data_IF_287353249929
#
_entry.id   IF_287353249929
#
_cell.length_a   1.000
_cell.length_b   1.000
_cell.length_c   1.000
_cell.angle_alpha   90.00
_cell.angle_beta   90.00
_cell.angle_gamma   90.00
#
_symmetry.space_group_name_H-M   'P 1'
#
loop_
_entity.id
_entity.type
_entity.pdbx_description
1 polymer ?
#
# COMPACT_ATOMS: atom_id res chain seq x y z
N UNK A 1 75.61 -13.74 -22.39
CA UNK A 1 75.11 -12.33 -21.28
C UNK A 1 73.93 -11.29 -22.09
N UNK A 2 72.61 -11.99 -21.90
CA UNK A 2 71.34 -11.57 -22.48
C UNK A 2 70.59 -10.53 -21.73
N UNK A 3 70.49 -9.45 -21.76
CA UNK A 3 69.88 -8.75 -21.09
C UNK A 3 67.95 -8.78 -20.68
N UNK A 4 68.16 -8.94 -19.60
CA UNK A 4 66.42 -9.09 -19.33
C UNK A 4 65.40 -7.53 -19.22
N UNK A 5 64.63 -7.41 -20.33
CA UNK A 5 63.91 -5.94 -19.98
C UNK A 5 62.81 -5.90 -18.88
N UNK A 6 62.61 -5.44 -18.06
CA UNK A 6 61.82 -5.32 -16.90
C UNK A 6 60.08 -4.95 -17.42
N UNK A 7 59.24 -5.50 -17.67
CA UNK A 7 58.15 -5.52 -17.91
C UNK A 7 57.53 -4.60 -16.56
N UNK A 8 57.34 -3.88 -16.93
CA UNK A 8 56.32 -3.11 -15.91
C UNK A 8 54.78 -3.01 -15.75
N UNK A 9 54.65 -3.81 -14.46
CA UNK A 9 53.02 -3.74 -14.22
C UNK A 9 52.25 -2.60 -13.52
N UNK A 10 51.91 -1.46 -14.66
CA UNK A 10 50.84 -0.62 -14.22
C UNK A 10 49.29 -1.22 -13.74
N UNK A 11 49.23 -1.44 -12.32
CA UNK A 11 47.95 -2.15 -12.14
C UNK A 11 46.55 -0.91 -12.11
N UNK A 12 45.84 -0.85 -13.32
CA UNK A 12 44.95 0.03 -13.49
C UNK A 12 43.91 -0.34 -12.18
N UNK A 13 43.46 0.37 -11.52
CA UNK A 13 42.53 0.34 -10.28
C UNK A 13 41.50 1.29 -11.29
N UNK A 14 40.52 0.46 -11.23
CA UNK A 14 38.69 0.82 -12.17
C UNK A 14 38.31 1.08 -10.53
N UNK A 15 38.19 2.24 -10.69
CA UNK A 15 37.30 2.81 -10.18
C UNK A 15 35.97 2.70 -10.45
N UNK A 16 34.53 2.06 -10.18
CA UNK A 16 34.04 1.83 -10.26
C UNK A 16 33.16 2.60 -9.91
N UNK A 17 32.67 4.00 -10.16
CA UNK A 17 31.82 4.87 -9.71
C UNK A 17 30.38 4.40 -10.41
N UNK A 18 29.77 3.61 -9.14
CA UNK A 18 28.79 3.34 -8.81
C UNK A 18 27.61 4.43 -9.04
N UNK A 19 27.17 4.80 -10.05
CA UNK A 19 26.10 5.41 -10.85
C UNK A 19 24.86 5.55 -10.11
N UNK A 20 24.18 5.78 -8.98
CA UNK A 20 22.78 5.42 -8.52
C UNK A 20 22.25 5.84 -9.72
N UNK A 21 21.69 4.67 -10.33
CA UNK A 21 20.70 4.78 -11.28
C UNK A 21 19.45 5.18 -10.88
N UNK A 22 19.55 6.49 -10.85
CA UNK A 22 17.40 6.90 -10.18
C UNK A 22 16.55 6.05 -11.35
N UNK A 23 16.34 4.86 -11.00
CA UNK A 23 15.02 4.59 -11.91
C UNK A 23 14.07 5.58 -11.37
N UNK A 24 13.98 6.74 -11.94
CA UNK A 24 12.84 8.10 -12.02
C UNK A 24 12.04 7.07 -13.22
N UNK A 25 10.89 6.68 -13.24
CA UNK A 25 10.06 5.63 -14.49
C UNK A 25 9.68 7.26 -14.75
N UNK A 26 9.76 6.99 -16.13
CA UNK A 26 8.87 8.57 -16.68
C UNK A 26 7.53 8.47 -16.51
N UNK A 27 7.98 9.73 -15.82
CA UNK A 27 6.19 10.59 -15.14
C UNK A 27 5.18 10.57 -16.78
N UNK A 28 5.38 9.85 -17.58
CA UNK A 28 4.40 10.20 -19.10
C UNK A 28 3.09 9.57 -18.27
N UNK A 29 1.72 10.11 -19.10
CA UNK A 29 0.65 9.83 -19.20
C UNK A 29 0.32 8.26 -19.56
N UNK A 30 -0.13 7.79 -18.82
CA UNK A 30 -0.88 6.22 -19.28
C UNK A 30 -1.78 6.48 -20.82
N UNK A 31 -1.57 5.56 -22.07
CA UNK A 31 -2.00 5.52 -23.30
C UNK A 31 -3.17 5.53 -22.52
N UNK A 32 -4.36 6.47 -23.43
CA UNK A 32 -6.04 6.44 -23.18
C UNK A 32 -6.45 7.82 -22.78
N UNK A 33 -7.64 8.40 -21.91
CA UNK A 33 -8.01 9.85 -22.38
C UNK A 33 -6.87 10.42 -20.41
N UNK A 34 -6.72 11.67 -20.60
CA UNK A 34 -6.75 12.23 -19.82
C UNK A 34 -7.52 13.43 -18.94
N UNK A 35 -7.44 13.24 -18.00
CA UNK A 35 -8.15 14.66 -17.21
C UNK A 35 -7.28 15.62 -16.22
N UNK A 36 -7.59 16.90 -16.33
CA UNK A 36 -6.37 17.87 -16.13
C UNK A 36 -6.99 18.74 -14.82
N UNK A 37 -7.91 18.08 -14.47
CA UNK A 37 -8.94 19.09 -13.09
C UNK A 37 -8.00 19.04 -12.01
N UNK A 38 -7.27 18.03 -11.75
CA UNK A 38 -6.68 18.01 -10.44
C UNK A 38 -5.43 19.04 -10.45
N UNK A 39 -4.99 19.12 -11.87
CA UNK A 39 -3.83 20.77 -12.11
C UNK A 39 -4.55 21.82 -12.59
N UNK A 40 -5.26 21.74 -12.97
CA UNK A 40 -6.10 23.31 -13.00
C UNK A 40 -6.92 23.56 -11.65
N UNK A 41 -7.43 22.65 -11.81
CA UNK A 41 -8.48 23.18 -9.80
C UNK A 41 -7.66 23.14 -8.74
N UNK A 42 -6.28 23.00 -8.88
CA UNK A 42 -5.47 23.06 -7.58
C UNK A 42 -5.96 21.83 -6.03
N UNK A 43 -6.44 20.60 -7.23
CA UNK A 43 -6.62 19.62 -5.98
C UNK A 43 -5.60 19.18 -4.95
N UNK A 44 -4.61 19.37 -5.10
CA UNK A 44 -3.30 19.35 -4.44
C UNK A 44 -2.11 20.59 -4.65
N UNK A 45 -1.77 20.45 -3.17
CA UNK A 45 -1.69 20.02 -1.59
C UNK A 45 -3.42 20.19 -1.41
N UNK A 46 -3.24 19.11 -0.46
CA UNK A 46 -5.00 19.01 0.15
C UNK A 46 -4.53 20.61 1.32
N UNK A 47 -6.15 21.57 0.83
CA UNK A 47 -6.38 22.52 1.60
C UNK A 47 -6.35 22.37 2.73
N UNK A 48 -6.91 21.46 3.35
CA UNK A 48 -7.37 20.87 4.64
C UNK A 48 -6.15 20.16 5.94
N UNK A 49 -5.49 19.47 4.54
CA UNK A 49 -4.61 18.74 5.70
C UNK A 49 -3.17 19.25 5.33
N UNK A 50 -2.81 19.96 4.20
CA UNK A 50 -1.53 20.37 3.96
C UNK A 50 -0.45 19.44 3.05
N UNK A 51 0.21 20.01 2.64
CA UNK A 51 1.56 19.01 1.51
C UNK A 51 1.92 17.75 1.77
N UNK A 52 2.43 17.64 3.25
CA UNK A 52 2.63 16.33 3.94
C UNK A 52 1.83 14.80 4.09
N UNK A 53 0.47 15.59 3.75
CA UNK A 53 -0.47 14.84 4.54
C UNK A 53 -0.64 13.44 3.48
N UNK A 54 -0.79 12.35 4.36
CA UNK A 54 -1.09 10.89 3.26
C UNK A 54 -1.91 10.19 3.60
N UNK A 55 -2.83 10.56 4.41
CA UNK A 55 -3.99 10.04 5.12
C UNK A 55 -5.20 10.39 4.82
N UNK A 56 -5.41 11.75 4.51
CA UNK A 56 -6.50 12.35 3.68
C UNK A 56 -7.55 12.56 4.77
N UNK A 57 -8.87 12.06 4.51
CA UNK A 57 -10.11 12.34 5.25
C UNK A 57 -10.02 11.54 6.78
N UNK A 58 -9.58 10.11 6.66
CA UNK A 58 -9.20 9.58 7.78
C UNK A 58 -8.21 10.57 8.73
N UNK A 59 -7.67 11.62 8.74
CA UNK A 59 -7.63 12.92 9.83
C UNK A 59 -8.77 13.67 10.60
N UNK A 60 -9.74 13.04 10.50
CA UNK A 60 -10.68 13.60 11.13
C UNK A 60 -10.90 12.62 11.83
N UNK A 61 -10.35 11.22 12.18
CA UNK A 61 -10.36 10.80 13.29
C UNK A 61 -9.24 11.63 14.31
N UNK A 62 -8.49 11.51 14.09
CA UNK A 62 -7.21 12.40 15.36
C UNK A 62 -8.25 13.74 15.95
N UNK A 63 -9.31 13.67 15.99
CA UNK A 63 -10.31 14.98 16.73
C UNK A 63 -10.92 13.96 17.70
N UNK A 64 -10.51 14.02 18.85
CA UNK A 64 -11.72 13.43 20.09
C UNK A 64 -12.73 13.92 19.92
N UNK A 65 -13.11 14.98 19.83
CA UNK A 65 -14.63 15.75 19.71
C UNK A 65 -15.71 14.90 18.56
N UNK A 66 -14.46 14.38 17.48
CA UNK A 66 -15.73 13.68 16.38
C UNK A 66 -16.17 12.17 16.92
N UNK A 67 -14.97 11.60 17.52
CA UNK A 67 -15.25 10.37 18.39
C UNK A 67 -16.05 10.37 19.26
N UNK A 68 -16.17 11.76 20.14
CA UNK A 68 -16.83 11.56 21.03
C UNK A 68 -18.39 11.71 21.00
N UNK A 69 -18.79 12.37 19.96
CA UNK A 69 -19.70 12.35 19.24
C UNK A 69 -20.29 11.75 18.41
N UNK A 70 -19.57 10.78 17.51
CA UNK A 70 -20.18 9.41 17.27
C UNK A 70 -20.24 8.33 18.37
N UNK A 71 -19.78 8.38 19.54
CA UNK A 71 -20.35 7.39 20.60
C UNK A 71 -21.71 7.85 21.27
N UNK A 72 -22.02 9.10 21.50
CA UNK A 72 -23.55 10.15 21.75
C UNK A 72 -24.22 9.36 21.15
N UNK A 73 -23.88 9.10 19.87
CA UNK A 73 -25.25 8.15 18.84
C UNK A 73 -25.47 6.63 19.56
N UNK A 74 -24.73 6.27 20.12
CA UNK A 74 -24.98 4.64 20.92
C UNK A 74 -26.14 4.82 21.82
N UNK A 75 -27.27 4.38 21.31
CA UNK A 75 -28.52 4.29 22.69
C UNK A 75 -28.78 3.05 23.03
N UNK A 76 -28.74 2.06 21.54
CA UNK A 76 -28.79 0.75 22.66
C UNK A 76 -28.34 -0.27 22.75
N UNK A 77 -26.99 0.01 22.38
CA UNK A 77 -25.82 -0.92 22.80
C UNK A 77 -25.84 -2.16 21.99
N UNK A 78 -26.34 -2.11 20.39
CA UNK A 78 -26.52 -2.99 19.74
C UNK A 78 -25.13 -2.89 19.15
N UNK A 79 -24.49 -4.10 18.36
CA UNK A 79 -23.58 -4.49 17.52
C UNK A 79 -24.28 -5.01 16.64
N UNK A 80 -23.84 -4.58 14.68
CA UNK A 80 -24.41 -4.92 14.05
C UNK A 80 -23.29 -5.50 13.14
N UNK A 81 -23.19 -6.84 12.15
CA UNK A 81 -21.77 -7.22 11.35
C UNK A 81 -22.25 -6.64 9.57
N UNK A 82 -21.65 -5.24 9.42
CA UNK A 82 -21.38 -5.27 8.28
C UNK A 82 -20.32 -5.52 7.40
N UNK A 83 -19.98 -6.80 7.66
CA UNK A 83 -19.01 -7.80 7.15
C UNK A 83 -19.44 -8.89 6.10
N UNK A 84 -18.97 -9.58 4.98
CA UNK A 84 -19.70 -10.23 4.48
C UNK A 84 -17.99 -12.05 5.13
N UNK A 85 -18.70 -12.67 4.89
CA UNK A 85 -18.05 -14.14 5.59
C UNK A 85 -16.59 -14.23 4.58
N UNK A 86 -15.59 -14.35 5.13
CA UNK A 86 -14.30 -14.98 4.60
C UNK A 86 -14.66 -16.26 3.59
N UNK A 87 -14.97 -16.33 2.65
CA UNK A 87 -15.20 -17.25 2.29
C UNK A 87 -14.80 -16.92 0.82
N UNK A 88 -14.37 -18.56 -0.08
CA UNK A 88 -14.02 -18.43 -1.60
C UNK A 88 -15.12 -17.94 -2.71
N UNK A 89 -16.06 -17.97 -2.28
CA UNK A 89 -17.58 -17.60 -2.65
C UNK A 89 -17.88 -15.80 -2.44
N UNK A 90 -16.55 -15.06 -2.34
CA UNK A 90 -16.30 -13.91 -1.95
C UNK A 90 -16.96 -13.37 -3.08
N UNK A 91 -18.12 -11.91 -3.51
CA UNK A 91 -17.92 -11.36 -5.03
C UNK A 91 -16.78 -11.16 -5.47
N UNK A 92 -15.82 -10.86 -6.48
CA UNK A 92 -15.10 -10.49 -7.01
C UNK A 92 -14.98 -9.78 -7.94
N UNK A 93 -14.09 -8.79 -8.01
CA UNK A 93 -14.21 -7.90 -9.16
C UNK A 93 -13.26 -8.67 -10.52
N UNK A 94 -13.29 -8.95 -11.88
CA UNK A 94 -12.33 -9.64 -12.71
C UNK A 94 -11.44 -10.87 -12.11
N UNK A 95 -10.15 -10.98 -12.06
CA UNK A 95 -9.55 -11.88 -11.64
C UNK A 95 -9.34 -12.53 -10.07
N UNK A 96 -9.98 -11.40 -9.21
CA UNK A 96 -9.51 -11.28 -8.32
C UNK A 96 -9.68 -12.22 -7.56
N UNK A 97 -9.50 -12.85 -6.31
CA UNK A 97 -10.32 -13.98 -5.24
C UNK A 97 -9.88 -14.25 -3.92
N UNK A 98 -10.30 -15.18 -3.19
CA UNK A 98 -10.23 -15.33 -2.10
C UNK A 98 -9.54 -17.19 -2.53
N UNK A 99 -8.26 -17.28 -1.77
CA UNK A 99 -7.57 -18.62 -1.87
C UNK A 99 -7.11 -18.95 -0.42
N UNK A 100 -7.93 -20.04 0.56
CA UNK A 100 -7.30 -19.71 2.13
C UNK A 100 -6.97 -21.73 1.93
N UNK A 101 -5.90 -21.69 2.11
CA UNK A 101 -5.21 -23.45 2.69
C UNK A 101 -5.35 -23.84 3.95
N UNK A 102 -5.44 -24.69 4.45
CA UNK A 102 -5.41 -25.26 5.78
C UNK A 102 -3.90 -26.21 5.58
N UNK A 103 -2.63 -25.86 5.86
CA UNK A 103 -1.78 -27.14 5.41
C UNK A 103 -1.94 -28.39 5.75
N UNK A 104 -2.27 -28.68 7.11
CA UNK A 104 -2.62 -29.70 8.21
C UNK A 104 -3.78 -30.24 8.71
N UNK A 105 -4.83 -31.26 8.93
CA UNK A 105 -5.55 -31.26 9.50
C UNK A 105 -5.52 -32.43 10.64
N UNK A 106 -5.04 -32.26 11.92
CA UNK A 106 -4.89 -30.54 12.64
C UNK A 106 -3.11 -30.22 11.38
N UNK A 107 -2.73 -28.79 11.66
CA UNK A 107 -1.72 -28.39 11.42
C UNK A 107 -0.22 -28.82 12.56
N UNK A 108 -0.44 -28.95 13.27
CA UNK A 108 0.80 -29.55 14.76
C UNK A 108 -0.26 -30.16 15.72
N UNK A 109 0.37 -30.80 17.16
CA UNK A 109 0.15 -31.27 17.68
C UNK A 109 0.22 -32.67 18.18
N UNK A 110 -0.50 -33.64 19.08
CA UNK A 110 -1.04 -32.82 20.50
C UNK A 110 0.19 -32.77 20.92
N UNK A 111 0.64 -31.78 21.80
CA UNK A 111 1.52 -31.07 22.89
C UNK A 111 1.30 -31.12 23.97
N UNK A 112 2.10 -30.88 25.17
CA UNK A 112 1.84 -30.93 26.84
C UNK A 112 0.63 -32.31 27.36
N UNK A 113 0.80 -31.74 28.12
CA UNK A 113 -0.32 -32.65 29.08
C UNK A 113 -1.60 -32.85 28.69
N UNK A 114 -1.80 -31.48 28.01
CA UNK A 114 -3.13 -30.98 27.80
C UNK A 114 -3.59 -31.06 26.25
N UNK A 115 -2.69 -31.84 25.72
CA UNK A 115 -2.77 -32.40 24.39
C UNK A 115 -3.39 -31.60 23.06
N UNK A 116 -2.51 -30.31 23.42
CA UNK A 116 -3.35 -29.07 22.07
C UNK A 116 -2.88 -29.74 20.67
N UNK A 117 -3.36 -28.99 20.20
CA UNK A 117 -3.11 -29.42 18.50
C UNK A 117 -4.13 -28.16 18.08
N UNK A 118 -3.92 -27.51 17.18
CA UNK A 118 -3.96 -26.58 16.50
C UNK A 118 -4.01 -26.68 14.48
N UNK A 119 -4.65 -25.53 14.40
CA UNK A 119 -4.28 -25.67 12.54
C UNK A 119 -3.75 -24.58 12.53
N UNK A 120 -3.15 -24.21 11.25
CA UNK A 120 -2.60 -22.65 10.58
C UNK A 120 -3.36 -22.34 9.04
N UNK A 121 -3.60 -21.57 8.58
CA UNK A 121 -4.20 -20.92 7.38
C UNK A 121 -3.11 -20.38 6.43
N UNK A 122 -3.23 -20.12 5.53
CA UNK A 122 -2.36 -19.42 4.76
C UNK A 122 -3.35 -19.47 3.37
N UNK A 123 -3.14 -17.59 3.69
CA UNK A 123 -4.51 -17.11 2.68
C UNK A 123 -3.81 -15.81 1.82
N UNK A 124 -3.89 -16.32 0.09
CA UNK A 124 -3.41 -15.49 -1.18
C UNK A 124 -4.88 -14.83 -1.03
N UNK A 125 -5.17 -13.33 -1.59
CA UNK A 125 -5.92 -12.55 -2.13
C UNK A 125 -5.34 -10.81 -1.46
N UNK A 126 -6.24 -10.47 -2.70
CA UNK A 126 -6.08 -9.11 -2.66
C UNK A 126 -6.45 -8.13 -1.87
N UNK A 127 -5.83 -8.24 -0.35
CA UNK A 127 -6.52 -7.83 0.73
C UNK A 127 -7.02 -6.37 1.01
N UNK A 128 -6.80 -5.45 0.23
CA UNK A 128 -7.60 -4.56 0.14
C UNK A 128 -8.70 -4.17 -0.75
N UNK A 129 -9.02 -5.61 -2.09
CA UNK A 129 -9.96 -5.44 -2.63
C UNK A 129 -10.81 -6.34 -3.28
N UNK A 130 -11.01 -7.20 -1.86
CA UNK A 130 -11.63 -8.36 -1.68
C UNK A 130 -12.43 -8.61 -0.68
N UNK A 131 -13.52 -9.04 -0.52
CA UNK A 131 -14.42 -9.20 0.79
C UNK A 131 -15.09 -7.91 1.22
N UNK A 132 -15.28 -6.91 2.58
CA UNK A 132 -15.38 -6.00 2.95
C UNK A 132 -14.33 -5.26 3.47
N UNK A 133 -14.31 -4.04 2.72
CA UNK A 133 -13.00 -3.61 2.66
C UNK A 133 -13.07 -1.41 2.50
N UNK A 134 -11.27 -1.29 2.74
CA UNK A 134 -11.26 -0.17 2.58
C UNK A 134 -10.20 0.58 1.34
N UNK A 135 -10.88 1.13 0.83
CA UNK A 135 -9.95 1.45 -0.30
C UNK A 135 -8.54 2.67 0.10
N UNK A 136 -7.47 2.62 0.41
CA UNK A 136 -6.72 3.44 0.36
C UNK A 136 -6.39 4.50 -0.92
N UNK A 137 -5.59 5.32 -0.39
CA UNK A 137 -5.42 6.51 -1.23
C UNK A 137 -4.76 6.11 -2.21
N UNK A 138 -4.27 5.54 -2.41
CA UNK A 138 -3.32 4.74 -3.29
C UNK A 138 -4.44 3.79 -4.40
N UNK A 139 -5.22 3.30 -3.88
CA UNK A 139 -6.48 2.46 -4.51
C UNK A 139 -6.64 3.34 -6.05
N UNK A 140 -6.92 4.45 -6.21
CA UNK A 140 -7.28 4.98 -7.38
C UNK A 140 -6.94 6.58 -7.68
N UNK A 141 -6.29 6.56 -9.01
CA UNK A 141 -5.56 7.80 -9.23
C UNK A 141 -6.25 8.74 -10.51
N UNK A 142 -5.87 9.68 -10.89
CA UNK A 142 -6.40 10.44 -12.16
C UNK A 142 -5.32 9.71 -13.21
N UNK A 143 -5.61 9.32 -14.65
CA UNK A 143 -4.39 9.98 -15.68
C UNK A 143 -4.13 11.42 -16.37
N UNK A 144 -3.46 12.24 -15.79
CA UNK A 144 -3.16 13.69 -16.33
C UNK A 144 -2.30 13.68 -17.60
N UNK A 145 -2.46 14.84 -17.98
CA UNK A 145 -1.19 15.03 -19.55
C UNK A 145 -0.08 15.22 -19.13
N UNK A 146 0.10 14.92 -17.90
CA UNK A 146 1.40 15.13 -16.72
C UNK A 146 1.84 13.74 -16.10
N UNK A 147 1.37 12.63 -16.07
CA UNK A 147 1.46 11.39 -15.86
C UNK A 147 0.76 10.90 -14.73
N UNK A 148 0.38 10.37 -14.15
CA UNK A 148 -0.49 9.76 -13.07
C UNK A 148 -0.73 10.64 -11.91
N UNK A 149 -1.44 10.67 -11.12
CA UNK A 149 -2.12 12.11 -10.06
C UNK A 149 -3.04 11.12 -9.17
N UNK A 150 -2.37 11.01 -8.07
CA UNK A 150 -3.04 10.48 -6.70
C UNK A 150 -3.38 11.48 -5.87
N UNK A 151 -3.89 10.84 -4.41
CA UNK A 151 -4.61 11.85 -3.27
C UNK A 151 -3.33 12.67 -2.88
N UNK A 152 -3.44 13.66 -2.79
CA UNK A 152 -2.60 15.19 -2.10
C UNK A 152 -0.62 15.51 -3.62
N UNK A 153 -1.69 14.68 -4.85
CA UNK A 153 -0.67 15.10 -6.11
C UNK A 153 0.64 13.70 -5.86
N UNK A 154 0.26 12.73 -4.99
CA UNK A 154 1.39 11.52 -4.72
C UNK A 154 1.44 10.71 -6.60
N UNK A 155 2.57 10.63 -6.83
CA UNK A 155 2.90 10.23 -8.13
C UNK A 155 3.48 8.84 -8.01
N UNK A 156 2.89 7.77 -8.34
CA UNK A 156 3.00 6.17 -7.92
C UNK A 156 4.96 5.88 -8.77
N UNK A 157 5.35 7.40 -9.97
CA UNK A 157 6.60 7.47 -10.53
C UNK A 157 7.65 8.19 -10.03
N UNK A 158 7.00 8.40 -9.09
CA UNK A 158 8.36 9.75 -7.97
C UNK A 158 9.12 8.82 -7.23
N UNK A 159 10.47 8.93 -6.65
CA UNK A 159 11.01 8.49 -5.49
C UNK A 159 9.73 7.86 -4.27
N UNK A 160 9.61 8.28 -4.04
CA UNK A 160 8.60 8.11 -2.76
C UNK A 160 7.28 6.98 -3.25
N UNK A 161 6.71 6.93 -4.76
CA UNK A 161 5.43 6.81 -5.17
C UNK A 161 5.08 5.04 -5.03
N UNK A 162 6.77 4.66 -4.47
CA UNK A 162 6.44 2.59 -4.45
C UNK A 162 7.25 2.33 -3.13
N UNK A 163 7.23 1.63 -2.61
CA UNK A 163 7.92 0.55 -1.98
C UNK A 163 8.55 -0.48 -2.74
N UNK A 164 10.27 -0.34 -2.80
CA UNK A 164 10.35 -1.74 -3.87
C UNK A 164 11.11 -3.00 -2.77
N UNK A 165 11.22 -3.91 -3.09
CA UNK A 165 11.84 -4.75 -2.37
C UNK A 165 13.13 -5.24 -3.61
N UNK A 166 13.58 -6.37 -3.16
CA UNK A 166 14.63 -7.41 -4.15
C UNK A 166 13.99 -7.13 -5.60
N UNK A 167 15.17 -6.91 -6.27
CA UNK A 167 15.10 -6.81 -7.63
C UNK A 167 14.05 -5.73 -8.58
N UNK A 168 13.38 -4.80 -7.97
CA UNK A 168 12.43 -3.02 -7.87
C UNK A 168 10.73 -4.16 -7.86
N UNK A 169 10.52 -5.22 -7.58
CA UNK A 169 9.52 -5.71 -7.31
C UNK A 169 8.97 -4.83 -6.50
N UNK A 170 7.80 -4.11 -7.03
CA UNK A 170 6.87 -3.63 -6.06
C UNK A 170 6.06 -4.11 -5.34
N UNK A 171 6.11 -3.89 -3.74
CA UNK A 171 5.78 -4.41 -2.59
C UNK A 171 4.68 -3.89 -1.64
N UNK A 172 4.98 -2.19 -2.01
CA UNK A 172 3.86 -1.34 -0.93
C UNK A 172 3.78 0.24 -2.15
N UNK A 173 2.91 0.70 -1.92
CA UNK A 173 2.48 2.29 -2.04
C UNK A 173 2.98 3.15 -1.98
N UNK A 174 4.11 3.60 -0.88
CA UNK A 174 4.66 4.39 -0.53
C UNK A 174 4.48 5.72 0.25
N UNK A 175 4.00 6.52 -0.20
CA UNK A 175 3.38 7.82 -0.04
C UNK A 175 1.92 7.90 0.26
N UNK A 176 1.39 7.03 -1.11
CA UNK A 176 0.18 6.78 -0.84
C UNK A 176 -0.30 5.32 -0.21
N UNK A 177 0.55 4.68 1.05
CA UNK A 177 0.43 3.66 1.79
C UNK A 177 -0.92 3.68 2.70
N UNK A 178 -1.71 2.55 2.48
CA UNK A 178 -2.97 2.34 3.74
C UNK A 178 -2.47 2.73 4.99
N UNK A 179 -0.97 2.02 5.55
CA UNK A 179 -0.38 2.30 6.46
C UNK A 179 -0.38 4.04 7.17
N UNK A 180 -0.29 4.53 6.06
CA UNK A 180 -0.65 5.53 6.92
C UNK A 180 -1.59 6.60 7.19
N UNK A 181 -3.21 5.80 6.80
CA UNK A 181 -4.72 5.99 7.44
C UNK A 181 -4.49 4.84 8.70
N UNK A 182 -4.34 3.73 8.57
CA UNK A 182 -3.69 2.91 9.80
C UNK A 182 -3.33 3.53 11.45
N UNK A 183 -2.31 4.42 11.07
CA UNK A 183 -1.78 5.27 12.29
C UNK A 183 -3.17 6.31 12.67
N UNK A 184 -3.90 6.27 12.13
CA UNK A 184 -4.69 7.57 12.34
C UNK A 184 -5.93 6.91 12.99
N UNK A 185 -6.20 5.51 12.70
CA UNK A 185 -7.67 4.82 13.08
C UNK A 185 -8.76 4.76 12.66
N UNK A 186 -9.96 3.88 12.68
CA UNK A 186 -11.28 4.73 12.03
C UNK A 186 -12.50 4.26 13.41
N UNK A 187 -13.01 5.54 13.20
CA UNK A 187 -14.27 5.08 14.19
C UNK A 187 -15.28 6.05 13.50
N UNK A 188 -16.14 4.98 13.00
CA UNK A 188 -16.96 6.01 12.00
C UNK A 188 -18.54 6.03 12.75
N UNK A 189 -19.06 7.29 12.56
CA UNK A 189 -20.70 7.09 12.43
C UNK A 189 -20.97 6.67 11.22
N UNK A 190 -21.75 5.49 11.61
CA UNK A 190 -22.63 4.86 10.00
C UNK A 190 -23.60 6.04 10.31
N UNK A 191 -24.45 6.32 8.87
CA UNK A 191 -25.60 6.64 8.36
C UNK A 191 -26.02 5.83 7.25
N UNK A 192 -27.14 5.01 8.00
CA UNK A 192 -27.75 3.76 7.17
C UNK A 192 -29.10 4.66 6.10
#
# INVERSE_FOLDING_TARGET
MSNFNKLTVMSAIAFCISVPTAFSGANDPLPGPTYDAPLTENWAPSKYWGAGDKAGSANHMKNPANIKRALATVKQFKAISIGKYYHREAPAFGPRGWNMTIPGTPTGGPFGANALFYHDEMVTTEIGQIQTQFDGPGHIGVNTSKGMYMYNGFNPMSENGYERGAGGRVVGMGDAGVEHVAETGFVCRLVV
#
